data_IF_662556920048
#
_entry.id   IF_662556920048
#
_cell.length_a   1.000
_cell.length_b   1.000
_cell.length_c   1.000
_cell.angle_alpha   90.00
_cell.angle_beta   90.00
_cell.angle_gamma   90.00
#
_symmetry.space_group_name_H-M   'P 1'
#
loop_
_entity.id
_entity.type
_entity.pdbx_description
1 polymer ?
#
# COMPACT_ATOMS: atom_id res chain seq x y z
N UNK A 1 -11.94 -20.86 -1.79
CA UNK A 1 -13.65 -20.87 -1.50
C UNK A 1 -13.51 -19.75 -0.76
N UNK A 2 -14.36 -18.58 -1.30
CA UNK A 2 -14.18 -17.38 -0.16
C UNK A 2 -15.09 -17.36 0.88
N UNK A 3 -14.42 -17.03 1.75
CA UNK A 3 -15.31 -17.17 3.30
C UNK A 3 -16.56 -16.65 3.24
N UNK A 4 -17.80 -16.77 4.11
CA UNK A 4 -19.24 -16.44 4.11
C UNK A 4 -18.89 -14.96 4.82
N UNK A 5 -19.86 -14.13 4.68
CA UNK A 5 -19.70 -12.69 5.18
C UNK A 5 -19.61 -12.66 6.53
N UNK A 6 -20.16 -13.60 7.13
CA UNK A 6 -19.79 -13.83 8.83
C UNK A 6 -18.50 -14.25 9.32
N UNK A 7 -17.81 -14.98 8.57
CA UNK A 7 -16.19 -15.36 8.92
C UNK A 7 -15.84 -14.23 8.60
N UNK A 8 -15.91 -13.49 7.58
CA UNK A 8 -15.33 -12.06 7.95
C UNK A 8 -15.75 -11.11 8.93
N UNK A 9 -16.84 -11.14 8.86
CA UNK A 9 -16.96 -10.06 9.91
C UNK A 9 -16.17 -10.37 11.88
N UNK A 10 -16.42 -11.81 11.74
CA UNK A 10 -15.72 -12.60 12.88
C UNK A 10 -14.01 -11.37 12.83
N UNK A 11 -13.60 -12.50 12.18
CA UNK A 11 -12.31 -11.83 11.77
C UNK A 11 -11.87 -10.50 12.03
N UNK A 12 -12.53 -9.87 11.45
CA UNK A 12 -12.57 -8.03 11.85
C UNK A 12 -12.51 -7.40 13.07
N UNK A 13 -13.86 -8.22 13.82
CA UNK A 13 -14.15 -8.03 15.41
C UNK A 13 -12.83 -8.60 16.03
N UNK A 14 -12.48 -9.87 16.13
CA UNK A 14 -10.94 -10.18 16.73
C UNK A 14 -9.84 -9.46 16.38
N UNK A 15 -10.01 -9.35 15.14
CA UNK A 15 -8.45 -7.81 15.01
C UNK A 15 -8.86 -6.36 15.75
N UNK A 16 -10.18 -6.16 16.26
CA UNK A 16 -10.37 -5.16 17.04
C UNK A 16 -10.07 -5.02 18.08
N UNK A 17 -10.93 -6.59 19.38
CA UNK A 17 -10.75 -6.65 20.13
C UNK A 17 -9.23 -6.87 20.83
N UNK A 18 -8.38 -7.46 19.78
CA UNK A 18 -6.86 -7.68 19.96
C UNK A 18 -5.98 -6.44 19.26
N UNK A 19 -7.10 -5.26 19.16
CA UNK A 19 -6.28 -4.03 19.18
C UNK A 19 -4.99 -3.79 17.86
N UNK A 20 -5.43 -4.74 17.13
CA UNK A 20 -4.64 -4.58 15.73
C UNK A 20 -5.14 -3.61 14.56
N UNK A 21 -6.38 -2.81 15.11
CA UNK A 21 -7.11 -2.09 14.24
C UNK A 21 -7.73 -1.33 15.36
N UNK A 22 -8.16 -0.39 14.83
CA UNK A 22 -8.62 0.70 15.65
C UNK A 22 -10.10 1.34 15.30
N UNK A 23 -10.98 1.93 16.26
CA UNK A 23 -11.97 2.01 15.87
C UNK A 23 -12.44 2.83 15.10
N UNK A 24 -11.89 3.57 14.68
CA UNK A 24 -12.02 4.26 13.06
C UNK A 24 -11.98 3.47 12.00
N UNK A 25 -11.23 2.61 12.27
CA UNK A 25 -10.70 1.62 11.04
C UNK A 25 -12.22 0.46 11.24
N UNK A 26 -12.52 0.13 12.45
CA UNK A 26 -13.29 -0.39 12.97
C UNK A 26 -14.60 -0.54 12.24
N UNK A 27 -15.27 0.76 12.49
CA UNK A 27 -16.47 1.04 11.82
C UNK A 27 -16.91 1.30 10.43
N UNK A 28 -15.50 1.78 9.79
CA UNK A 28 -15.14 2.30 8.33
C UNK A 28 -15.76 1.00 7.77
N UNK A 29 -15.10 -0.22 8.15
CA UNK A 29 -15.50 -1.50 7.54
C UNK A 29 -16.81 -1.92 7.81
N UNK A 30 -17.59 -1.62 8.99
CA UNK A 30 -18.78 -1.88 8.97
C UNK A 30 -19.48 -1.28 8.45
N UNK A 31 -19.93 0.10 8.47
CA UNK A 31 -20.21 0.68 8.07
C UNK A 31 -19.89 0.61 6.20
N UNK A 32 -18.71 0.47 5.52
CA UNK A 32 -18.50 0.90 4.01
C UNK A 32 -18.29 -1.18 3.10
N UNK A 33 -18.80 -1.99 4.23
CA UNK A 33 -18.85 -3.67 3.19
C UNK A 33 -17.25 -4.28 3.59
N UNK A 34 -16.65 -4.10 4.42
CA UNK A 34 -15.38 -4.55 4.69
C UNK A 34 -13.95 -4.78 3.25
N UNK A 35 -14.60 -3.86 2.54
CA UNK A 35 -13.57 -3.48 1.72
C UNK A 35 -11.62 -2.92 2.40
N UNK A 36 -10.91 -3.97 2.86
CA UNK A 36 -9.82 -3.69 3.53
C UNK A 36 -9.22 -3.06 2.16
N UNK A 37 -8.69 -2.15 2.15
CA UNK A 37 -7.73 -1.58 0.69
C UNK A 37 -6.23 -2.39 0.70
N UNK A 38 -6.59 -3.87 0.38
CA UNK A 38 -5.73 -4.52 -0.19
C UNK A 38 -6.23 -4.52 -1.54
N UNK A 39 -5.72 -3.32 -2.42
CA UNK A 39 -5.71 -2.60 -3.56
C UNK A 39 -4.55 -3.45 -3.35
N UNK A 40 -4.39 -4.46 -4.47
CA UNK A 40 -3.53 -5.72 -5.24
C UNK A 40 -2.90 -4.69 -6.70
N UNK A 41 -1.61 -4.23 -5.78
CA UNK A 41 -0.93 -3.83 -7.37
C UNK A 41 -0.97 -4.43 -8.62
N UNK A 42 -0.97 -3.91 -9.58
CA UNK A 42 -0.54 -5.23 -10.77
C UNK A 42 0.79 -4.49 -11.21
N UNK A 43 1.79 -5.21 -11.78
CA UNK A 43 2.98 -4.62 -12.04
C UNK A 43 2.68 -3.80 -13.24
N UNK A 44 3.10 -3.04 -13.97
CA UNK A 44 2.03 -2.48 -15.81
C UNK A 44 3.32 -3.21 -16.29
N UNK A 45 4.36 -3.70 -16.08
CA UNK A 45 5.35 -4.20 -16.59
C UNK A 45 5.05 -5.64 -16.94
N UNK A 46 4.56 -6.80 -16.18
CA UNK A 46 4.73 -7.87 -16.07
C UNK A 46 2.96 -8.51 -15.94
N UNK A 47 2.26 -7.96 -15.37
CA UNK A 47 1.10 -8.22 -15.03
C UNK A 47 1.09 -8.72 -13.10
N UNK A 48 1.95 -9.50 -13.04
CA UNK A 48 1.96 -9.75 -11.59
C UNK A 48 1.49 -9.07 -10.81
N UNK A 49 0.35 -9.95 -9.58
CA UNK A 49 -0.36 -8.94 -8.65
C UNK A 49 0.81 -8.88 -7.62
N UNK A 50 0.94 -7.51 -6.63
CA UNK A 50 1.53 -7.87 -5.50
C UNK A 50 0.99 -7.05 -4.41
N UNK A 51 1.17 -7.47 -3.60
CA UNK A 51 0.76 -6.60 -2.04
C UNK A 51 0.74 -4.99 -2.11
N UNK A 52 -0.70 -4.45 -2.01
CA UNK A 52 -0.20 -3.03 -1.20
C UNK A 52 0.96 -2.69 -0.14
N UNK A 53 1.25 -1.60 -1.00
CA UNK A 53 3.04 -0.93 -0.41
C UNK A 53 3.86 -1.76 -1.13
N UNK A 54 3.95 -2.45 -1.94
CA UNK A 54 4.95 -3.12 -2.33
C UNK A 54 5.69 -2.42 -3.28
N UNK A 55 7.00 -1.86 -2.78
CA UNK A 55 8.02 -0.82 -3.60
C UNK A 55 8.48 -2.14 -5.28
N UNK A 56 8.50 -3.03 -5.04
CA UNK A 56 9.12 -3.53 -6.32
C UNK A 56 8.04 -5.01 -6.89
N UNK A 57 8.13 -5.19 -7.74
CA UNK A 57 7.41 -6.19 -8.35
C UNK A 57 8.03 -7.72 -8.16
N UNK A 58 7.40 -8.30 -6.91
CA UNK A 58 7.96 -9.94 -6.75
C UNK A 58 8.13 -10.84 -7.67
N UNK A 59 7.80 -10.28 -8.79
CA UNK A 59 8.16 -11.55 -9.79
C UNK A 59 9.67 -10.52 -10.92
N UNK A 60 9.31 -9.56 -11.68
CA UNK A 60 10.23 -9.17 -12.37
C UNK A 60 11.34 -8.23 -11.67
N UNK A 61 10.92 -7.51 -10.63
CA UNK A 61 12.15 -6.61 -9.67
C UNK A 61 11.63 -5.29 -10.34
N UNK A 62 10.58 -4.80 -10.93
CA UNK A 62 10.51 -3.40 -11.71
C UNK A 62 10.11 -2.86 -10.76
N UNK A 63 10.37 -1.78 -10.15
CA UNK A 63 9.22 -0.73 -9.14
C UNK A 63 7.92 -0.34 -9.69
N UNK A 64 7.13 -0.01 -7.81
CA UNK A 64 5.81 -0.29 -8.50
C UNK A 64 5.13 1.41 -8.09
N UNK A 65 6.30 1.85 -7.20
CA UNK A 65 5.52 2.81 -6.50
C UNK A 65 6.63 4.21 -7.07
N UNK A 66 5.97 4.85 -7.06
CA UNK A 66 6.41 6.65 -7.72
C UNK A 66 6.02 7.91 -7.07
N UNK A 67 6.81 8.63 -6.92
CA UNK A 67 6.64 10.04 -6.19
C UNK A 67 7.13 11.31 -6.76
N UNK A 68 6.54 12.40 -6.39
CA UNK A 68 7.15 13.63 -7.72
C UNK A 68 8.21 14.36 -7.16
N UNK A 69 8.69 14.61 -7.14
CA UNK A 69 9.62 15.72 -6.63
C UNK A 69 9.48 16.53 -6.25
N UNK A 70 9.54 16.98 -4.68
CA UNK A 70 9.26 18.79 -4.40
C UNK A 70 9.18 19.76 -5.22
N UNK A 71 10.72 19.56 -5.83
CA UNK A 71 11.95 20.57 -6.29
C UNK A 71 11.45 21.08 -7.15
N UNK A 72 11.46 20.03 -8.45
CA UNK A 72 11.65 20.15 -9.99
C UNK A 72 10.35 19.27 -10.53
N UNK A 73 9.07 18.96 -9.85
CA UNK A 73 8.17 17.99 -10.23
C UNK A 73 8.03 16.43 -10.63
N UNK A 74 9.53 16.47 -10.80
CA UNK A 74 9.71 14.97 -12.17
C UNK A 74 9.26 13.67 -11.16
N UNK A 75 8.53 12.87 -11.74
CA UNK A 75 7.50 11.76 -11.24
C UNK A 75 8.98 10.56 -10.92
N UNK A 76 9.55 10.17 -9.93
CA UNK A 76 10.46 9.74 -9.94
C UNK A 76 10.04 8.13 -9.25
N UNK A 77 11.14 7.05 -8.96
CA UNK A 77 10.81 5.95 -7.88
C UNK A 77 10.79 6.28 -6.94
N UNK A 78 9.54 5.93 -5.95
CA UNK A 78 9.65 5.89 -4.36
C UNK A 78 11.16 5.92 -3.91
N UNK A 79 11.98 4.80 -4.15
CA UNK A 79 13.06 4.22 -3.66
C UNK A 79 14.11 5.12 -3.77
N UNK A 80 13.77 6.11 -4.86
CA UNK A 80 15.54 7.13 -5.07
C UNK A 80 15.50 7.58 -3.68
N UNK A 81 16.99 8.19 -3.26
CA UNK A 81 17.31 8.46 -1.83
C UNK A 81 17.57 9.96 -2.85
N UNK A 82 18.15 10.66 -4.06
CA UNK A 82 17.95 11.77 -4.64
C UNK A 82 17.40 11.54 -5.93
N UNK A 83 16.93 12.88 -6.21
CA UNK A 83 16.17 13.43 -7.79
C UNK A 83 17.39 12.83 -8.77
N UNK A 84 17.24 12.39 -10.02
CA UNK A 84 17.59 11.87 -10.54
C UNK A 84 17.83 13.72 -11.84
N UNK A 85 17.00 14.09 -11.58
CA UNK A 85 16.67 15.14 -12.68
C UNK A 85 17.09 16.52 -11.95
N UNK A 86 16.93 16.72 -10.81
CA UNK A 86 17.68 18.00 -10.21
C UNK A 86 18.62 17.93 -8.67
N UNK A 87 19.20 16.60 -8.09
CA UNK A 87 19.58 16.37 -7.32
C UNK A 87 18.69 16.77 -5.75
N UNK A 88 17.66 16.84 -5.87
CA UNK A 88 17.34 17.32 -4.05
C UNK A 88 17.09 15.45 -3.78
N UNK A 89 17.80 15.89 -2.76
CA UNK A 89 18.04 14.50 -1.69
C UNK A 89 16.17 14.40 -0.96
N UNK A 90 15.86 13.38 -1.11
CA UNK A 90 14.52 12.73 -0.31
C UNK A 90 14.93 12.51 0.94
N UNK A 91 14.19 13.05 2.15
CA UNK A 91 14.48 12.73 3.73
C UNK A 91 14.27 11.17 3.90
N UNK A 92 15.07 10.33 4.58
CA UNK A 92 14.50 8.66 4.39
C UNK A 92 13.53 8.83 5.67
N UNK A 93 12.69 9.51 5.49
CA UNK A 93 11.12 9.26 6.30
C UNK A 93 10.93 7.54 5.90
N UNK A 94 10.49 6.36 6.70
CA UNK A 94 10.60 4.73 6.40
C UNK A 94 9.26 5.18 5.23
N UNK A 95 9.73 4.46 4.34
CA UNK A 95 9.26 3.61 3.21
C UNK A 95 7.80 2.73 3.56
N UNK A 96 7.61 2.65 4.88
CA UNK A 96 6.43 2.10 5.70
C UNK A 96 5.54 2.66 6.28
N UNK A 97 5.24 4.03 5.60
CA UNK A 97 4.48 4.97 5.23
C UNK A 97 3.33 5.00 4.32
N UNK A 98 3.57 4.30 3.24
CA UNK A 98 2.93 4.22 2.05
C UNK A 98 2.24 2.29 1.86
#
# INVERSE_FOLDING_TARGET
MFPTCYEFLKSYYDAYINKEINLRKFTYYFLFGGKILQHVVYCPYCRTPNPPGSLFCQKCGQPLLYKRCPNCGAQVYATYQQCPNCGYTFSRRSLAAY
#
